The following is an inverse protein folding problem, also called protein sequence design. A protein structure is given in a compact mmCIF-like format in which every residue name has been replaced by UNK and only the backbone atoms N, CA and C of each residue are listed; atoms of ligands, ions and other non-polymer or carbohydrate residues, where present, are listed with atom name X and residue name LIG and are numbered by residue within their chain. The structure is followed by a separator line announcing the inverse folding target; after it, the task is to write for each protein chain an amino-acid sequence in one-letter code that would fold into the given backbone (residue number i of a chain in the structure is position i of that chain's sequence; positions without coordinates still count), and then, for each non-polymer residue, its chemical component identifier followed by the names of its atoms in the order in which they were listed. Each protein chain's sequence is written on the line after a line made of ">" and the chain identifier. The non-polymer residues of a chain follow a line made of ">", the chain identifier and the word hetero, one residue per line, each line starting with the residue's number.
data_IF_600176634359
#
_entry.id   IF_600176634359
#
_cell.length_a   1.000
_cell.length_b   1.000
_cell.length_c   1.000
_cell.angle_alpha   90.00
_cell.angle_beta   90.00
_cell.angle_gamma   90.00
#
_symmetry.space_group_name_H-M   'P 1'
#
loop_
_entity.id
_entity.type
_entity.pdbx_description
1 polymer ?
#
# COMPACT_ATOMS: atom_id res chain seq x y z
N UNK A 1 12.91 4.67 12.38
CA UNK A 1 12.65 3.77 11.43
C UNK A 1 10.74 3.99 11.54
N UNK A 2 10.64 3.71 10.52
CA UNK A 2 9.00 3.43 9.92
C UNK A 2 8.34 2.69 10.34
N UNK A 3 7.10 2.51 11.16
CA UNK A 3 6.15 1.52 11.07
C UNK A 3 5.10 1.24 10.25
N UNK A 4 5.05 0.13 9.36
CA UNK A 4 4.30 0.29 8.55
C UNK A 4 3.14 -1.10 8.55
N UNK A 5 1.79 -0.68 8.75
CA UNK A 5 0.67 -1.92 8.93
C UNK A 5 0.22 -2.39 7.47
N UNK A 6 0.34 -3.83 7.21
CA UNK A 6 -0.13 -4.41 6.13
C UNK A 6 -1.85 -4.23 5.75
N UNK A 7 -2.19 -4.39 4.76
CA UNK A 7 -3.72 -4.62 4.49
C UNK A 7 -4.85 -3.53 5.07
N UNK A 8 -4.37 -3.13 6.59
CA UNK A 8 -5.46 -2.60 7.13
C UNK A 8 -5.19 -0.81 7.60
N UNK A 9 -5.93 -0.13 7.06
CA UNK A 9 -5.98 1.19 7.48
C UNK A 9 -6.72 1.44 8.49
N UNK A 10 -7.35 1.02 8.97
CA UNK A 10 -8.33 1.37 10.26
C UNK A 10 -7.32 0.92 11.20
N UNK A 11 -6.60 -0.78 11.48
CA UNK A 11 -5.34 -0.57 12.26
C UNK A 11 -4.07 0.04 12.15
N UNK A 12 -4.12 0.04 10.93
CA UNK A 12 -2.75 1.76 11.26
C UNK A 12 -3.29 2.78 11.28
N UNK A 13 -4.52 3.22 11.44
CA UNK A 13 -4.88 4.97 12.30
C UNK A 13 -4.79 4.12 13.95
N UNK A 14 -5.55 3.58 14.22
CA UNK A 14 -5.73 3.29 15.71
C UNK A 14 -4.50 2.55 16.62
N UNK A 15 -3.37 2.04 15.60
CA UNK A 15 -2.03 1.88 16.22
C UNK A 15 -1.15 3.18 16.08
N UNK A 16 -1.80 4.36 15.81
CA UNK A 16 -0.82 5.83 15.30
C UNK A 16 0.63 4.99 14.34
N UNK A 17 -0.23 4.22 13.43
CA UNK A 17 1.32 3.70 12.73
C UNK A 17 1.45 4.79 11.45
N UNK A 18 3.03 4.80 10.84
CA UNK A 18 3.27 5.74 10.17
C UNK A 18 2.77 5.50 8.90
N UNK A 19 2.16 4.30 8.77
CA UNK A 19 1.14 4.24 7.18
C UNK A 19 0.57 3.42 7.12
N UNK A 20 0.10 2.66 5.76
CA UNK A 20 -0.28 1.10 5.29
C UNK A 20 0.42 1.15 3.90
N UNK A 21 0.35 -0.55 3.70
CA UNK A 21 0.80 -0.83 2.66
C UNK A 21 -1.01 -1.49 2.52
N UNK A 22 -0.92 -1.69 0.87
CA UNK A 22 -2.33 -2.18 0.45
C UNK A 22 -1.78 -3.00 -0.71
N UNK A 23 -2.46 -4.17 -1.10
CA UNK A 23 -2.37 -5.18 -1.99
C UNK A 23 -3.79 -5.08 -2.70
N UNK A 24 -3.80 -5.90 -3.69
CA UNK A 24 -4.74 -5.40 -4.82
C UNK A 24 -6.15 -5.60 -4.50
N UNK A 25 -6.66 -6.16 -3.25
CA UNK A 25 -7.45 -7.47 -2.94
C UNK A 25 -8.09 -6.41 -1.55
N UNK A 26 -7.39 -5.58 -0.87
CA UNK A 26 -7.62 -4.76 0.14
C UNK A 26 -8.44 -3.70 -0.07
N UNK A 27 -8.48 -2.78 0.71
CA UNK A 27 -9.29 -1.51 1.10
C UNK A 27 -8.71 -0.32 -0.46
N UNK A 28 -9.03 -0.20 -1.10
CA UNK A 28 -8.82 1.03 -2.14
C UNK A 28 -8.12 2.41 -1.62
N UNK A 29 -7.31 2.65 -2.88
CA UNK A 29 -6.42 3.77 -2.31
C UNK A 29 -7.19 5.03 -1.69
N UNK A 30 -8.18 5.49 -2.55
CA UNK A 30 -8.38 6.95 -1.96
C UNK A 30 -9.28 6.43 -0.86
N UNK A 31 -10.38 5.49 -0.71
CA UNK A 31 -10.94 4.84 1.06
C UNK A 31 -9.81 5.15 1.67
N UNK A 32 -8.16 4.25 1.71
CA UNK A 32 -7.24 4.73 2.22
C UNK A 32 -6.67 5.32 2.69
N UNK A 33 -6.92 6.49 2.13
CA UNK A 33 -6.34 8.44 2.32
C UNK A 33 -7.30 9.27 2.88
N UNK A 34 -8.27 8.66 2.68
CA UNK A 34 -9.36 9.06 3.47
C UNK A 34 -9.08 8.78 5.54
N UNK A 35 -9.02 7.71 4.81
CA UNK A 35 -9.00 7.28 6.88
C UNK A 35 -7.81 7.78 7.15
N UNK A 36 -6.43 7.61 6.56
CA UNK A 36 -4.57 7.94 7.10
C UNK A 36 -4.43 9.19 7.02
N UNK A 37 -4.99 10.19 5.66
CA UNK A 37 -4.67 11.53 5.61
C UNK A 37 -3.53 11.76 4.64
N UNK A 38 -2.94 12.16 5.58
CA UNK A 38 -0.86 12.32 5.33
C UNK A 38 0.07 11.71 5.41
N UNK A 39 -0.14 10.37 6.36
CA UNK A 39 0.24 9.19 6.39
C UNK A 39 1.06 8.59 5.19
N UNK A 40 1.81 7.88 5.31
CA UNK A 40 2.85 7.40 4.06
C UNK A 40 1.56 5.78 3.50
N UNK A 41 1.17 5.63 2.30
CA UNK A 41 0.47 4.70 1.78
C UNK A 41 1.44 4.26 0.65
N UNK A 42 1.64 2.84 0.86
CA UNK A 42 2.11 2.03 -0.69
C UNK A 42 1.62 0.69 -0.84
N UNK A 43 1.28 0.66 -2.17
CA UNK A 43 0.45 -0.06 -3.17
C UNK A 43 1.65 -1.51 -3.44
N UNK A 44 0.79 -2.40 -3.73
CA UNK A 44 1.75 -3.48 -4.73
C UNK A 44 0.99 -3.51 -5.93
N UNK A 45 2.07 -3.56 -6.64
CA UNK A 45 1.99 -3.45 -8.48
C UNK A 45 2.28 -4.70 -8.66
N UNK A 46 2.89 -6.06 -8.53
CA UNK A 46 3.12 -7.31 -8.81
C UNK A 46 3.26 -6.84 -10.50
N UNK A 47 4.44 -6.06 -11.01
CA UNK A 47 5.42 -5.87 -11.77
C UNK A 47 4.23 -5.32 -12.82
N UNK A 48 3.35 -4.92 -12.97
CA UNK A 48 2.50 -4.49 -13.85
C UNK A 48 2.52 -3.22 -14.09
N UNK A 49 2.63 -3.00 -15.35
CA UNK A 49 2.76 -1.44 -15.67
C UNK A 49 1.63 -0.61 -15.76
N UNK A 50 0.17 -1.44 -15.71
CA UNK A 50 -1.10 -0.75 -15.40
C UNK A 50 -0.88 -0.63 -13.59
N UNK A 51 -0.65 -1.02 -13.19
CA UNK A 51 -0.83 -0.89 -11.88
C UNK A 51 0.03 0.10 -11.05
N UNK A 52 1.05 0.61 -11.77
CA UNK A 52 2.19 1.22 -11.58
C UNK A 52 2.27 2.66 -11.98
N UNK A 53 1.25 2.65 -13.73
CA UNK A 53 0.41 3.93 -13.47
C UNK A 53 -0.82 4.77 -13.02
N UNK A 54 -1.38 3.26 -12.11
CA UNK A 54 -2.27 3.94 -11.65
C UNK A 54 -1.87 4.45 -9.61
N UNK A 55 -0.76 3.83 -9.27
CA UNK A 55 0.00 4.49 -8.64
C UNK A 55 0.50 5.62 -8.54
N UNK A 56 0.88 6.07 -9.67
CA UNK A 56 1.47 7.32 -9.97
C UNK A 56 0.25 8.50 -10.00
N UNK A 57 -0.71 8.04 -10.77
CA UNK A 57 -2.33 8.73 -10.60
C UNK A 57 -2.66 9.27 -8.94
N UNK A 58 -2.74 8.12 -8.26
CA UNK A 58 -3.31 8.27 -6.77
C UNK A 58 -2.22 8.97 -5.89
N UNK A 59 -0.73 8.96 -6.36
CA UNK A 59 0.45 9.71 -5.54
C UNK A 59 0.68 8.70 -4.40
N UNK A 60 0.49 7.33 -5.17
CA UNK A 60 1.01 6.88 -3.59
C UNK A 60 2.61 6.90 -3.29
N UNK A 61 2.85 6.78 -2.12
CA UNK A 61 4.26 6.88 -1.52
C UNK A 61 5.65 6.41 -2.03
N UNK A 62 5.12 4.85 -2.39
CA UNK A 62 5.89 3.57 -3.11
C UNK A 62 5.00 3.11 -3.41
N UNK A 63 5.88 1.94 -4.45
CA UNK A 63 4.51 0.75 -5.05
C UNK A 63 6.00 -0.41 -4.67
N UNK A 64 5.54 -1.57 -4.82
CA UNK A 64 6.03 -2.60 -4.37
C UNK A 64 5.74 -3.64 -5.79
N UNK A 65 7.20 -4.21 -6.61
CA UNK A 65 6.94 -4.81 -7.82
C UNK A 65 6.28 -6.04 -7.69
N UNK A 66 6.39 -6.58 -6.17
CA UNK A 66 6.21 -8.42 -5.80
C UNK A 66 7.63 -9.04 -5.96
N UNK A 67 7.38 -10.24 -5.62
CA UNK A 67 8.82 -11.28 -5.42
C UNK A 67 8.97 -11.15 -7.04
N UNK A 68 10.57 -10.74 -6.95
CA UNK A 68 11.34 -10.98 -8.20
C UNK A 68 11.89 -12.73 -8.53
N UNK A 69 11.73 -13.55 -7.30
CA UNK A 69 11.99 -14.59 -7.84
C UNK A 69 11.02 -15.84 -7.08
N UNK A 70 10.80 -17.22 -7.59
CA UNK A 70 9.79 -17.66 -6.94
C UNK A 70 9.70 -18.19 -5.41
N UNK A 71 8.62 -18.11 -4.70
CA UNK A 71 8.58 -17.97 -3.47
C UNK A 71 7.12 -18.93 -3.19
N UNK A 72 7.27 -19.53 -1.98
CA UNK A 72 6.22 -20.73 -1.82
C UNK A 72 5.54 -19.45 -0.89
N UNK A 73 5.93 -18.82 0.00
CA UNK A 73 5.04 -17.34 0.79
C UNK A 73 4.51 -16.62 -0.16
N UNK A 74 3.29 -15.40 -0.06
CA UNK A 74 2.88 -14.71 -0.79
C UNK A 74 4.37 -13.96 -0.79
#
# INVERSE_FOLDING_TARGET
>A
VKFIVNDNPLLAKKLMADGCHLGQKDMDFNSAKQILGNKIIGISCYNSKQLIKEGIKYKANYIALGAFFSTKTK
#
